data_IF_924395993631
#
_entry.id   IF_924395993631
#
_cell.length_a   1.000
_cell.length_b   1.000
_cell.length_c   1.000
_cell.angle_alpha   90.00
_cell.angle_beta   90.00
_cell.angle_gamma   90.00
#
_symmetry.space_group_name_H-M   'P 1'
#
loop_
_entity.id
_entity.type
_entity.pdbx_description
1 polymer ?
#
# COMPACT_ATOMS: atom_id res chain seq x y z
N UNK A 1 25.62 5.24 -0.83
CA UNK A 1 24.66 5.36 -0.09
C UNK A 1 23.69 4.25 -1.50
N UNK A 2 23.10 3.50 -1.75
CA UNK A 2 22.56 2.99 -2.29
C UNK A 2 21.24 3.53 -2.52
N UNK A 3 20.57 3.46 -3.63
CA UNK A 3 19.31 3.87 -4.26
C UNK A 3 18.53 3.04 -3.78
N UNK A 4 17.22 3.28 -2.90
CA UNK A 4 16.15 2.23 -2.52
C UNK A 4 15.14 2.11 -4.22
N UNK A 5 15.42 0.99 -4.09
CA UNK A 5 14.87 0.55 -5.55
C UNK A 5 13.43 0.53 -5.21
N UNK A 6 12.80 1.15 -6.21
CA UNK A 6 11.42 1.35 -6.57
C UNK A 6 10.51 0.62 -6.81
N UNK A 7 9.40 0.43 -5.91
CA UNK A 7 8.72 -1.24 -5.87
C UNK A 7 7.65 -0.23 -7.10
N UNK A 8 7.13 -1.46 -7.61
CA UNK A 8 5.91 -1.93 -8.42
C UNK A 8 5.27 -2.70 -7.81
N UNK A 9 3.71 -1.74 -7.26
CA UNK A 9 2.46 -2.79 -7.13
C UNK A 9 1.27 -2.36 -8.49
N UNK A 10 1.05 -3.69 -8.45
CA UNK A 10 -0.20 -4.31 -9.34
C UNK A 10 -1.15 -3.65 -9.05
N UNK A 11 -2.06 -3.43 -9.64
CA UNK A 11 -3.19 -2.78 -9.71
C UNK A 11 -4.22 -3.28 -8.26
N UNK A 12 -4.34 -4.45 -8.47
CA UNK A 12 -5.52 -5.22 -7.48
C UNK A 12 -4.74 -5.12 -5.80
N UNK A 13 -2.98 -5.22 -5.48
CA UNK A 13 -3.01 -4.47 -4.60
C UNK A 13 -2.89 -3.48 -4.41
N UNK A 14 -3.18 -2.34 -5.32
CA UNK A 14 -3.65 -1.19 -4.92
C UNK A 14 -4.87 -1.21 -4.52
N UNK A 15 -6.01 -1.86 -5.16
CA UNK A 15 -7.03 -2.13 -4.37
C UNK A 15 -7.10 -2.35 -3.29
N UNK A 16 -6.70 -3.40 -3.10
CA UNK A 16 -7.03 -3.66 -1.20
C UNK A 16 -6.59 -2.79 -0.51
N UNK A 17 -5.09 -1.98 -0.68
CA UNK A 17 -5.50 -1.44 0.20
C UNK A 17 -6.12 0.18 0.48
N UNK A 18 -7.14 0.04 -0.55
CA UNK A 18 -8.16 1.13 -0.75
C UNK A 18 -8.82 0.59 0.09
N UNK A 19 -9.38 -0.18 -0.24
CA UNK A 19 -10.75 -1.14 0.17
C UNK A 19 -10.15 -0.91 1.87
N UNK A 20 -9.32 -1.59 2.13
CA UNK A 20 -8.73 -1.38 3.64
C UNK A 20 -8.77 -0.22 4.80
N UNK A 21 -8.35 0.99 3.88
CA UNK A 21 -8.80 2.16 3.93
C UNK A 21 -10.01 2.64 4.28
N UNK A 22 -10.93 2.32 3.36
CA UNK A 22 -12.17 2.86 3.44
C UNK A 22 -12.78 2.18 4.57
N UNK A 23 -12.49 0.89 4.89
CA UNK A 23 -12.74 0.06 6.12
C UNK A 23 -12.62 0.63 7.47
N UNK A 24 -11.58 1.89 7.32
CA UNK A 24 -11.57 2.77 8.40
C UNK A 24 -10.18 2.20 9.22
N UNK A 25 -9.45 1.45 8.75
CA UNK A 25 -8.11 0.93 9.38
C UNK A 25 -7.34 1.96 9.44
N UNK A 26 -6.15 1.73 10.52
CA UNK A 26 -5.40 3.26 10.59
C UNK A 26 -4.25 2.57 9.78
N UNK A 27 -3.78 3.74 8.87
CA UNK A 27 -2.46 3.81 7.68
C UNK A 27 -1.53 2.75 8.44
N UNK A 28 -1.20 2.74 9.50
CA UNK A 28 -0.50 2.41 10.22
C UNK A 28 -0.67 0.43 10.20
N UNK A 29 -1.90 0.08 10.17
CA UNK A 29 -1.75 -1.55 9.50
C UNK A 29 -1.58 -1.77 8.40
N UNK A 30 -1.85 -0.61 7.28
CA UNK A 30 -2.31 -0.90 5.98
C UNK A 30 -0.68 -1.02 5.28
N UNK A 31 0.27 0.17 5.66
CA UNK A 31 1.90 0.08 5.17
C UNK A 31 2.60 -0.24 6.23
#
# INVERSE_FOLDING_TARGET
>A
MSRRQRRTYSKEFKQQIVDLYLAGKPRAEII
#
